data_IF_207404314401
#
_entry.id   IF_207404314401
#
_cell.length_a   1.000
_cell.length_b   1.000
_cell.length_c   1.000
_cell.angle_alpha   90.00
_cell.angle_beta   90.00
_cell.angle_gamma   90.00
#
_symmetry.space_group_name_H-M   'P 1'
#
loop_
_entity.id
_entity.type
_entity.pdbx_description
1 polymer ?
#
# COMPACT_ATOMS: atom_id res chain seq x y z
N UNK A 1 14.97 -8.20 -30.34
CA UNK A 1 15.53 -7.70 -28.59
C UNK A 1 15.07 -7.99 -27.80
N UNK A 2 13.87 -8.49 -28.06
CA UNK A 2 12.76 -8.58 -26.26
C UNK A 2 12.90 -10.27 -26.06
N UNK A 3 13.47 -11.22 -26.83
CA UNK A 3 13.03 -12.77 -26.21
C UNK A 3 13.45 -13.08 -25.10
N UNK A 4 14.27 -12.21 -23.91
CA UNK A 4 14.91 -13.05 -22.99
C UNK A 4 14.70 -11.89 -21.64
N UNK A 5 13.73 -11.53 -21.59
CA UNK A 5 13.28 -10.90 -20.32
C UNK A 5 12.32 -11.99 -19.76
N UNK A 6 13.51 -12.36 -18.46
CA UNK A 6 13.15 -13.05 -17.76
C UNK A 6 11.32 -12.64 -17.14
N UNK A 7 10.65 -12.88 -17.85
CA UNK A 7 8.88 -13.03 -16.87
C UNK A 7 8.93 -13.00 -15.52
N UNK A 8 8.43 -12.44 -14.57
CA UNK A 8 8.49 -12.63 -13.18
C UNK A 8 9.49 -13.33 -12.80
N UNK A 9 9.48 -13.74 -11.31
CA UNK A 9 10.61 -13.96 -10.44
C UNK A 9 9.96 -15.30 -9.74
N UNK A 10 10.23 -16.18 -10.84
CA UNK A 10 9.78 -18.10 -10.43
C UNK A 10 11.15 -18.64 -9.80
N UNK A 11 10.74 -19.08 -8.70
CA UNK A 11 11.74 -20.25 -7.99
C UNK A 11 11.62 -21.25 -9.03
N UNK A 12 12.84 -22.10 -9.19
CA UNK A 12 12.37 -23.76 -9.62
C UNK A 12 12.53 -24.55 -8.16
N UNK A 13 11.57 -25.48 -7.70
CA UNK A 13 10.98 -26.40 -6.53
C UNK A 13 10.35 -27.18 -7.05
N UNK A 14 10.35 -28.35 -6.44
CA UNK A 14 10.05 -29.62 -6.10
C UNK A 14 8.77 -30.05 -5.63
N UNK A 15 8.41 -29.14 -4.92
CA UNK A 15 7.55 -28.86 -3.85
C UNK A 15 5.69 -28.92 -4.33
N UNK A 16 5.03 -29.32 -3.59
CA UNK A 16 3.36 -30.00 -3.87
C UNK A 16 3.10 -28.69 -4.52
N UNK A 17 3.24 -27.11 -3.88
CA UNK A 17 3.15 -26.34 -4.75
C UNK A 17 3.17 -25.61 -6.12
N UNK A 18 4.58 -26.17 -6.19
CA UNK A 18 5.26 -25.81 -7.68
C UNK A 18 4.32 -26.90 -8.28
N UNK A 19 4.37 -28.47 -7.68
CA UNK A 19 3.41 -29.26 -9.04
C UNK A 19 1.81 -28.36 -9.79
N UNK A 20 1.12 -27.92 -8.29
CA UNK A 20 0.13 -27.71 -8.36
C UNK A 20 -0.21 -26.62 -10.05
N UNK A 21 -1.20 -26.48 -11.03
CA UNK A 21 -1.56 -26.35 -11.84
C UNK A 21 -1.69 -24.34 -11.56
N UNK A 22 -1.38 -23.66 -12.50
CA UNK A 22 -1.53 -22.44 -12.04
C UNK A 22 -3.03 -21.76 -11.90
N UNK A 23 -3.86 -22.36 -12.65
CA UNK A 23 -5.92 -22.33 -12.43
C UNK A 23 -6.03 -22.74 -10.80
N UNK A 24 -5.60 -23.53 -10.18
CA UNK A 24 -5.82 -24.53 -9.16
C UNK A 24 -5.26 -23.26 -8.09
N UNK A 25 -4.32 -22.39 -8.41
CA UNK A 25 -3.76 -21.31 -7.68
C UNK A 25 -4.28 -20.05 -7.61
N UNK A 26 -5.05 -19.67 -8.89
CA UNK A 26 -5.32 -18.46 -8.70
C UNK A 26 -7.17 -18.71 -8.39
N UNK A 27 -7.17 -19.96 -8.67
CA UNK A 27 -8.77 -20.57 -7.38
C UNK A 27 -8.65 -20.08 -6.31
N UNK A 28 -7.50 -20.87 -6.22
CA UNK A 28 -7.43 -20.39 -3.96
C UNK A 28 -7.00 -19.06 -3.93
N UNK A 29 -6.41 -18.30 -4.65
CA UNK A 29 -6.39 -16.78 -4.33
C UNK A 29 -7.98 -16.42 -4.51
N UNK A 30 -8.56 -16.55 -4.95
CA UNK A 30 -10.16 -15.96 -5.38
C UNK A 30 -10.63 -16.55 -3.74
N UNK A 31 -10.48 -17.57 -3.85
CA UNK A 31 -11.27 -18.43 -2.63
C UNK A 31 -11.08 -17.76 -1.26
N UNK A 32 -9.66 -17.14 -1.56
CA UNK A 32 -8.82 -16.75 0.10
C UNK A 32 -9.52 -15.09 0.37
N UNK A 33 -10.03 -14.79 -0.96
CA UNK A 33 -10.44 -12.94 -1.16
C UNK A 33 -12.19 -13.32 -0.84
N UNK A 34 -12.90 -14.59 -0.96
CA UNK A 34 -14.15 -14.51 -0.73
C UNK A 34 -14.58 -15.07 1.08
N UNK A 35 -13.32 -15.91 1.71
CA UNK A 35 -13.11 -16.26 2.92
C UNK A 35 -12.96 -15.28 3.84
N UNK A 36 -12.17 -14.06 3.66
CA UNK A 36 -11.64 -12.71 3.87
C UNK A 36 -12.99 -11.90 4.11
N UNK A 37 -13.55 -11.93 3.07
CA UNK A 37 -14.79 -11.09 3.18
C UNK A 37 -15.85 -11.59 4.10
N UNK A 38 -16.02 -12.68 4.36
CA UNK A 38 -17.20 -13.75 4.76
C UNK A 38 -16.48 -13.72 6.52
N UNK A 39 -15.14 -13.67 6.53
CA UNK A 39 -14.37 -13.29 7.80
C UNK A 39 -14.60 -12.58 8.63
N UNK A 40 -14.77 -11.08 7.76
CA UNK A 40 -14.76 -9.94 8.19
C UNK A 40 -16.12 -9.17 8.50
N UNK A 41 -17.33 -9.65 8.28
CA UNK A 41 -18.38 -9.83 8.90
C UNK A 41 -18.86 -10.06 10.40
N UNK A 42 -18.27 -10.57 10.86
CA UNK A 42 -18.50 -10.59 12.25
C UNK A 42 -17.11 -10.33 13.14
N UNK A 43 -17.17 -9.50 13.76
CA UNK A 43 -16.67 -8.39 14.71
C UNK A 43 -15.92 -9.48 15.80
N UNK A 44 -14.89 -9.03 16.16
CA UNK A 44 -14.10 -9.63 17.07
C UNK A 44 -13.91 -11.36 17.31
N UNK A 45 -14.37 -12.28 15.99
CA UNK A 45 -14.09 -13.06 15.36
C UNK A 45 -12.76 -13.73 15.26
N UNK A 46 -11.61 -13.53 15.95
CA UNK A 46 -10.54 -13.88 15.65
C UNK A 46 -10.30 -15.80 14.84
N UNK A 47 -10.88 -16.32 15.30
CA UNK A 47 -10.62 -17.54 14.16
C UNK A 47 -10.47 -17.86 12.69
N UNK A 48 -11.21 -16.96 12.33
CA UNK A 48 -11.03 -16.52 10.64
C UNK A 48 -9.28 -16.68 9.95
N UNK A 49 -9.22 -15.49 10.91
CA UNK A 49 -7.54 -14.94 11.00
C UNK A 49 -6.82 -15.68 11.08
N UNK A 50 -6.87 -16.32 12.32
CA UNK A 50 -5.47 -17.54 12.81
C UNK A 50 -5.95 -18.32 11.52
N UNK A 51 -6.86 -19.19 11.02
CA UNK A 51 -6.75 -19.94 10.20
C UNK A 51 -6.14 -19.64 8.78
N UNK A 52 -6.56 -18.18 8.28
CA UNK A 52 -5.66 -18.03 6.86
C UNK A 52 -3.94 -17.38 7.78
N UNK A 53 -3.49 -17.01 9.03
CA UNK A 53 -2.24 -16.77 8.75
C UNK A 53 -1.44 -18.05 8.84
N UNK A 54 -2.31 -19.40 9.57
CA UNK A 54 -1.91 -20.50 9.99
C UNK A 54 -2.05 -21.49 8.27
N UNK A 55 -2.41 -21.12 7.22
CA UNK A 55 -2.68 -21.88 6.48
C UNK A 55 -1.43 -21.21 4.82
N UNK A 56 -1.56 -19.57 5.41
CA UNK A 56 -0.23 -18.91 4.38
C UNK A 56 0.84 -19.42 4.81
N UNK A 57 1.29 -19.03 6.14
CA UNK A 57 2.59 -20.14 6.66
C UNK A 57 2.68 -21.23 6.55
N UNK A 58 1.88 -22.08 6.60
CA UNK A 58 2.02 -23.81 6.04
C UNK A 58 1.63 -23.50 4.58
N UNK A 59 1.20 -22.63 3.33
CA UNK A 59 1.72 -22.53 2.68
C UNK A 59 3.22 -22.22 1.88
N UNK A 60 3.91 -21.47 2.45
CA UNK A 60 5.28 -20.90 2.65
C UNK A 60 6.22 -22.32 3.08
N UNK A 61 5.68 -23.08 4.08
CA UNK A 61 6.58 -24.08 4.48
C UNK A 61 6.53 -25.03 3.41
N UNK A 62 5.27 -25.55 3.21
CA UNK A 62 5.03 -26.60 1.75
C UNK A 62 5.83 -26.20 0.63
N UNK A 63 6.01 -24.99 0.35
CA UNK A 63 6.73 -24.43 -0.97
C UNK A 63 7.65 -24.72 -0.93
N UNK A 64 8.30 -25.01 0.08
CA UNK A 64 9.94 -25.26 0.24
C UNK A 64 10.74 -23.92 -0.19
N UNK A 65 10.06 -22.36 0.05
CA UNK A 65 10.78 -21.76 -0.13
C UNK A 65 11.56 -20.97 1.33
N UNK A 66 12.43 -20.50 1.38
CA UNK A 66 13.14 -20.02 2.43
C UNK A 66 12.57 -18.55 2.68
N UNK A 67 12.13 -18.83 4.28
CA UNK A 67 11.46 -17.14 5.00
C UNK A 67 12.45 -16.25 4.47
N UNK A 68 13.75 -16.61 4.72
CA UNK A 68 14.52 -14.90 4.55
C UNK A 68 13.52 -14.44 3.26
N UNK A 69 13.94 -15.14 2.06
CA UNK A 69 13.47 -14.56 0.79
C UNK A 69 11.94 -13.67 0.89
N UNK A 70 11.22 -14.56 1.71
CA UNK A 70 9.87 -13.89 1.69
C UNK A 70 9.74 -13.18 2.92
N UNK A 71 10.85 -12.78 3.54
CA UNK A 71 10.71 -11.64 4.85
C UNK A 71 11.19 -10.52 3.94
N UNK A 72 12.47 -10.78 3.25
CA UNK A 72 13.50 -9.60 2.86
C UNK A 72 12.27 -8.85 1.34
N UNK A 73 11.52 -9.21 1.14
CA UNK A 73 10.52 -9.01 -0.15
C UNK A 73 9.30 -8.01 0.68
N UNK A 74 8.78 -8.63 1.54
CA UNK A 74 7.61 -8.60 2.77
C UNK A 74 8.38 -7.24 3.37
N UNK A 75 9.10 -6.57 3.78
CA UNK A 75 9.89 -5.81 4.54
C UNK A 75 9.37 -4.32 4.64
N UNK A 76 9.34 -3.72 2.88
CA UNK A 76 9.21 -2.57 2.67
C UNK A 76 7.54 -2.93 2.53
N UNK A 77 6.69 -3.72 2.57
CA UNK A 77 5.28 -3.25 2.76
C UNK A 77 4.86 -3.39 3.69
N UNK A 78 5.46 -4.43 4.59
CA UNK A 78 4.71 -4.21 5.75
C UNK A 78 4.94 -3.08 6.65
N UNK A 79 6.20 -2.30 6.35
CA UNK A 79 6.33 -0.90 6.71
C UNK A 79 5.57 -0.30 6.38
N UNK A 80 4.54 -0.03 5.09
CA UNK A 80 4.05 0.56 4.54
C UNK A 80 2.62 0.55 4.57
N UNK A 81 1.96 -0.82 4.82
CA UNK A 81 1.15 -1.45 5.53
C UNK A 81 0.53 -0.98 6.84
N UNK A 82 1.88 -0.80 7.39
CA UNK A 82 2.05 -0.09 9.24
C UNK A 82 1.78 0.72 8.76
N UNK A 83 2.32 1.94 8.18
CA UNK A 83 1.84 3.46 7.99
C UNK A 83 0.58 3.72 7.94
N UNK A 84 0.00 3.03 6.53
CA UNK A 84 -1.60 3.08 6.07
C UNK A 84 -2.46 2.84 7.30
N UNK A 85 -2.51 1.47 7.96
CA UNK A 85 -3.22 1.17 8.96
C UNK A 85 -3.09 1.96 10.00
N UNK A 86 -2.09 2.84 10.58
CA UNK A 86 -1.75 3.60 11.48
C UNK A 86 -3.53 4.49 12.21
N UNK A 87 -3.70 5.25 11.08
CA UNK A 87 -4.73 6.25 10.93
C UNK A 87 -5.99 5.34 11.24
N UNK A 88 -6.30 4.00 10.65
CA UNK A 88 -7.54 3.31 11.05
C UNK A 88 -8.01 2.88 12.56
N UNK A 89 -6.94 3.46 14.17
CA UNK A 89 -6.80 3.42 14.98
C UNK A 89 -7.60 4.74 15.29
N UNK A 90 -8.23 5.86 14.72
CA UNK A 90 -8.53 6.82 15.21
C UNK A 90 -9.81 7.13 14.42
N UNK A 91 -10.22 6.28 13.81
CA UNK A 91 -11.66 6.00 13.29
C UNK A 91 -12.66 5.72 14.69
N UNK A 92 -13.86 6.74 14.76
CA UNK A 92 -14.68 6.40 15.83
C UNK A 92 -16.31 6.88 15.08
N UNK A 93 -16.79 6.11 15.06
CA UNK A 93 -17.98 5.72 15.17
C UNK A 93 -18.78 6.14 16.31
N UNK A 94 -19.10 7.14 16.44
CA UNK A 94 -19.39 8.28 17.72
C UNK A 94 -20.99 7.43 18.88
N UNK A 95 -20.55 6.36 18.69
CA UNK A 95 -21.77 5.38 19.77
C UNK A 95 -20.88 4.68 20.27
N UNK A 96 -19.18 3.84 19.93
CA UNK A 96 -18.54 3.56 20.89
C UNK A 96 -17.73 3.96 22.27
N UNK A 97 -17.65 3.39 23.14
CA UNK A 97 -16.66 4.03 24.34
C UNK A 97 -15.35 3.70 23.83
N UNK A 98 -14.78 5.45 24.23
CA UNK A 98 -13.39 5.47 23.87
C UNK A 98 -11.84 4.09 25.12
N UNK A 99 -11.72 3.68 24.79
CA UNK A 99 -10.75 3.38 25.41
C UNK A 99 -9.79 3.93 25.73
N UNK A 100 -8.95 4.78 25.03
CA UNK A 100 -7.99 6.12 24.93
C UNK A 100 -8.15 7.15 24.31
N UNK A 101 -8.48 8.47 25.49
CA UNK A 101 -8.76 10.00 24.48
C UNK A 101 -7.63 10.59 24.52
N UNK A 102 -6.51 10.79 23.57
CA UNK A 102 -5.71 11.79 23.53
C UNK A 102 -6.47 12.71 23.14
N UNK A 103 -6.22 13.49 24.08
CA UNK A 103 -7.36 14.96 24.29
C UNK A 103 -7.10 16.00 23.37
N UNK A 104 -8.25 16.70 22.81
CA UNK A 104 -8.31 17.95 21.85
C UNK A 104 -6.73 18.61 22.44
N UNK A 105 -5.83 18.78 21.19
CA UNK A 105 -4.60 19.50 21.69
C UNK A 105 -5.59 20.79 21.40
N UNK A 106 -5.39 22.13 22.26
CA UNK A 106 -5.76 22.97 21.44
C UNK A 106 -4.47 23.74 20.93
N UNK A 107 -4.16 23.68 19.24
CA UNK A 107 -3.05 24.57 18.71
C UNK A 107 -3.71 25.96 18.43
N UNK A 108 -2.87 26.50 18.94
CA UNK A 108 -3.24 28.16 18.09
C UNK A 108 -3.28 28.44 16.61
N UNK A 109 -4.55 28.77 16.34
CA UNK A 109 -3.99 28.92 14.58
C UNK A 109 -3.23 29.16 14.38
N UNK A 110 -2.35 30.73 14.83
CA UNK A 110 -1.21 31.04 14.85
C UNK A 110 0.09 29.72 14.55
N UNK A 111 0.22 29.16 15.55
CA UNK A 111 1.20 28.15 15.15
C UNK A 111 1.31 26.90 13.65
N UNK A 112 -0.27 27.14 13.52
CA UNK A 112 -0.53 26.00 12.25
C UNK A 112 -0.15 26.97 11.02
N UNK A 113 -0.52 28.42 10.91
CA UNK A 113 -0.34 29.48 10.21
C UNK A 113 1.47 29.68 9.56
N UNK A 114 1.92 29.67 10.98
CA UNK A 114 2.96 30.18 11.23
C UNK A 114 4.46 29.47 10.30
N UNK A 115 3.57 27.80 10.75
CA UNK A 115 4.40 26.73 10.03
C UNK A 115 4.16 26.50 9.07
N UNK A 116 3.15 26.99 8.36
CA UNK A 116 2.69 26.71 6.70
C UNK A 116 3.70 27.93 6.01
N UNK A 117 4.06 29.06 6.96
CA UNK A 117 4.23 30.47 6.19
C UNK A 117 5.94 29.87 6.12
N UNK A 118 6.44 29.49 7.05
CA UNK A 118 7.87 29.11 7.55
C UNK A 118 8.31 28.21 6.54
N UNK A 119 7.13 26.82 6.58
CA UNK A 119 7.57 26.20 4.89
C UNK A 119 8.04 26.36 3.85
N UNK A 120 7.02 27.63 3.28
CA UNK A 120 6.65 28.42 2.38
C UNK A 120 7.56 28.69 2.11
N UNK A 121 8.52 29.80 2.66
CA UNK A 121 9.66 30.83 2.91
C UNK A 121 10.86 29.65 2.74
N UNK A 122 11.10 29.07 3.27
CA UNK A 122 12.12 28.24 3.14
C UNK A 122 11.92 27.52 1.32
N UNK A 123 11.31 27.18 1.08
CA UNK A 123 11.22 26.09 -0.13
C UNK A 123 11.04 27.27 -0.99
N UNK A 124 10.60 28.31 -0.93
CA UNK A 124 10.79 29.45 -1.75
C UNK A 124 12.23 29.87 -2.01
N UNK A 125 12.75 30.19 -0.98
CA UNK A 125 14.45 30.69 -0.74
C UNK A 125 15.04 29.36 -1.49
N UNK A 126 14.75 28.01 -0.84
CA UNK A 126 15.23 26.89 -1.57
C UNK A 126 15.35 27.13 -2.91
N UNK A 127 14.14 27.50 -3.74
CA UNK A 127 14.40 27.80 -5.27
C UNK A 127 14.71 28.71 -5.99
N UNK A 128 15.17 29.81 -5.25
CA UNK A 128 15.38 31.46 -4.97
C UNK A 128 17.29 31.16 -5.68
N UNK A 129 17.91 30.07 -4.65
CA UNK A 129 18.72 30.02 -4.48
C UNK A 129 19.62 29.39 -5.58
N UNK A 130 18.58 28.16 -6.23
CA UNK A 130 18.78 27.16 -7.22
C UNK A 130 18.61 27.90 -8.41
N UNK A 131 17.91 28.90 -8.68
CA UNK A 131 17.76 29.67 -10.08
C UNK A 131 19.17 30.74 -10.25
N UNK A 132 19.60 30.89 -9.09
CA UNK A 132 20.83 32.10 -9.38
C UNK A 132 21.60 31.41 -9.54
N UNK A 133 22.68 31.62 -10.68
CA UNK A 133 23.79 30.33 -10.91
C UNK A 133 24.70 31.30 -10.11
N UNK A 134 25.31 30.62 -9.47
CA UNK A 134 26.23 30.53 -8.44
C UNK A 134 27.32 29.83 -9.05
N UNK A 135 28.17 30.10 -9.71
CA UNK A 135 29.22 29.54 -10.06
C UNK A 135 30.46 28.89 -8.86
N UNK A 136 30.13 29.25 -7.47
CA UNK A 136 30.94 28.35 -6.85
C UNK A 136 30.28 26.95 -6.57
N UNK A 137 29.14 26.66 -7.09
CA UNK A 137 28.73 25.76 -6.96
C UNK A 137 28.28 24.52 -8.04
N UNK A 138 28.83 25.08 -8.94
CA UNK A 138 29.18 23.61 -10.47
C UNK A 138 29.86 22.97 -10.53
N UNK A 139 30.45 22.35 -9.03
CA UNK A 139 31.06 20.80 -9.13
C UNK A 139 30.62 19.53 -8.29
N UNK A 140 29.21 19.92 -7.83
CA UNK A 140 28.21 19.44 -6.97
C UNK A 140 26.81 18.94 -7.79
N UNK A 141 27.64 17.07 -7.77
CA UNK A 141 26.40 16.07 -8.35
C UNK A 141 24.59 16.31 -8.16
N UNK A 142 24.60 16.85 -7.10
CA UNK A 142 23.18 17.57 -6.72
C UNK A 142 22.47 18.48 -8.02
N UNK A 143 23.13 18.63 -9.09
CA UNK A 143 22.45 19.58 -10.28
C UNK A 143 21.53 18.48 -10.21
N UNK A 144 22.04 17.22 -11.17
CA UNK A 144 21.36 16.94 -11.76
C UNK A 144 20.33 15.98 -10.61
N UNK A 145 20.30 15.64 -9.53
CA UNK A 145 19.20 14.73 -9.04
C UNK A 145 18.19 16.16 -9.15
N UNK A 146 18.23 17.37 -8.75
CA UNK A 146 17.26 17.92 -8.38
C UNK A 146 16.62 18.83 -9.80
N UNK A 147 17.12 18.57 -10.49
CA UNK A 147 16.73 18.68 -12.33
C UNK A 147 15.18 17.95 -12.38
N UNK A 148 15.42 16.78 -11.48
CA UNK A 148 14.55 15.56 -11.55
C UNK A 148 13.44 16.13 -10.89
N UNK A 149 13.62 16.97 -9.68
CA UNK A 149 12.86 17.05 -8.51
C UNK A 149 12.23 18.21 -8.88
N UNK A 150 12.77 19.27 -9.83
CA UNK A 150 12.27 20.87 -10.27
C UNK A 150 10.50 20.93 -10.10
N UNK A 151 9.91 19.61 -10.58
CA UNK A 151 8.60 19.69 -10.87
C UNK A 151 7.53 19.48 -10.14
N UNK A 152 7.96 18.45 -9.21
CA UNK A 152 6.94 18.36 -7.88
C UNK A 152 7.23 19.63 -6.84
N UNK A 153 8.64 20.00 -6.78
CA UNK A 153 8.52 21.20 -6.26
C UNK A 153 7.99 22.20 -6.78
N UNK A 154 7.30 22.70 -7.61
CA UNK A 154 6.45 23.66 -8.25
C UNK A 154 5.10 23.48 -7.73
N UNK A 155 4.75 22.00 -7.61
CA UNK A 155 3.45 21.49 -7.34
C UNK A 155 3.69 21.50 -5.81
N UNK A 156 4.68 21.42 -5.30
CA UNK A 156 4.45 21.90 -3.73
C UNK A 156 4.33 22.90 -3.28
N UNK A 157 4.96 23.85 -4.01
CA UNK A 157 4.85 25.40 -3.59
C UNK A 157 3.63 26.35 -4.01
N UNK A 158 2.80 25.95 -5.33
CA UNK A 158 1.62 25.94 -5.55
C UNK A 158 0.75 25.60 -4.44
N UNK A 159 0.71 24.42 -3.97
CA UNK A 159 0.01 23.97 -3.19
C UNK A 159 -0.65 24.29 -1.84
N UNK A 160 0.76 24.44 -1.26
CA UNK A 160 1.30 26.11 -0.20
C UNK A 160 0.76 27.01 -0.24
N UNK A 161 1.26 28.02 -1.28
CA UNK A 161 0.05 29.08 -1.88
C UNK A 161 -1.43 28.98 -1.60
N UNK A 162 -1.89 28.08 -2.15
CA UNK A 162 -3.21 27.79 -2.32
C UNK A 162 -3.85 27.36 -0.65
N UNK A 163 -2.98 26.70 0.42
CA UNK A 163 -3.88 26.65 1.77
C UNK A 163 -3.39 28.13 2.17
N UNK A 164 -2.71 28.45 1.99
CA UNK A 164 -2.34 29.83 2.77
C UNK A 164 -3.53 30.72 2.15
N UNK A 165 -3.61 30.59 0.88
CA UNK A 165 -4.96 31.73 0.36
C UNK A 165 -6.27 30.91 1.53
N UNK A 166 -6.18 29.78 1.10
CA UNK A 166 -7.63 29.26 1.65
C UNK A 166 -7.87 29.54 3.54
N UNK A 167 -6.72 29.57 4.18
CA UNK A 167 -6.62 30.12 5.55
C UNK A 167 -6.58 31.58 6.11
N UNK A 168 -6.39 32.10 4.82
CA UNK A 168 -6.37 33.74 4.86
C UNK A 168 -7.68 34.69 5.77
N UNK A 169 -8.86 34.10 5.39
CA UNK A 169 -9.77 34.63 6.32
C UNK A 169 -10.27 34.20 7.67
N UNK A 170 -9.50 33.36 8.69
CA UNK A 170 -9.82 32.72 9.94
C UNK A 170 -9.10 33.70 10.70
N UNK A 171 -10.10 34.39 11.94
CA UNK A 171 -9.71 34.80 12.81
C UNK A 171 -8.41 34.93 13.27
N UNK A 172 -7.21 35.41 13.63
CA UNK A 172 -6.17 34.73 14.56
C UNK A 172 -6.36 34.25 16.04
N UNK A 173 -6.98 34.68 16.74
CA UNK A 173 -7.96 33.75 17.94
C UNK A 173 -8.32 32.38 17.63
N UNK A 174 -8.69 32.23 16.91
CA UNK A 174 -9.65 30.72 16.40
C UNK A 174 -8.87 29.74 17.65
N UNK A 175 -9.33 29.47 18.31
CA UNK A 175 -8.44 27.55 18.98
C UNK A 175 -9.10 26.58 17.74
N UNK A 176 -8.21 25.87 16.78
CA UNK A 176 -8.86 24.89 15.89
C UNK A 176 -8.51 23.74 17.11
N UNK A 177 -9.42 22.94 17.68
CA UNK A 177 -9.27 21.26 18.68
C UNK A 177 -8.86 20.20 17.57
N UNK A 178 -7.17 20.59 17.14
CA UNK A 178 -6.52 19.08 17.00
C UNK A 178 -6.53 17.82 17.85
N UNK A 179 -7.70 17.00 16.93
CA UNK A 179 -8.08 16.07 18.24
C UNK A 179 -9.24 16.39 18.91
N UNK A 180 -9.54 15.01 18.98
CA UNK A 180 -8.98 14.14 19.84
C UNK A 180 -9.00 12.95 19.25
N UNK A 181 -7.68 12.10 19.42
CA UNK A 181 -7.49 11.30 18.87
C UNK A 181 -7.89 9.80 19.84
N UNK A 182 -8.84 9.67 18.97
CA UNK A 182 -9.76 8.66 20.23
C UNK A 182 -9.28 6.83 19.74
N UNK A 183 -8.95 6.23 20.50
CA UNK A 183 -8.43 5.01 20.32
C UNK A 183 -9.75 4.32 20.81
N UNK A 184 -10.65 3.45 19.81
CA UNK A 184 -11.79 3.06 19.95
C UNK A 184 -11.50 1.35 20.30
N UNK A 185 -11.92 0.58 20.60
CA UNK A 185 -11.94 -1.25 20.65
C UNK A 185 -12.08 -1.40 18.86
N UNK A 186 -13.22 -0.49 18.38
CA UNK A 186 -13.20 -0.85 16.99
C UNK A 186 -12.23 -0.75 15.91
N UNK A 187 -11.25 0.73 16.31
CA UNK A 187 -10.02 1.24 15.65
C UNK A 187 -9.22 0.09 15.83
N UNK A 188 -9.09 -0.09 17.24
CA UNK A 188 -8.21 -1.68 16.99
C UNK A 188 -8.26 -3.23 16.30
N UNK A 189 -9.67 -3.14 16.04
CA UNK A 189 -10.39 -4.21 15.39
C UNK A 189 -9.91 -4.10 14.16
N UNK A 190 -10.10 -2.97 13.66
CA UNK A 190 -10.01 -2.57 12.20
C UNK A 190 -8.69 -2.76 11.70
N UNK A 191 -7.63 -2.00 12.37
CA UNK A 191 -6.35 -2.33 12.51
C UNK A 191 -5.64 -4.13 12.61
N UNK A 192 -6.15 -4.28 13.22
CA UNK A 192 -5.41 -5.79 13.16
C UNK A 192 -6.20 -6.88 12.21
N UNK A 193 -6.98 -6.47 12.26
CA UNK A 193 -7.76 -7.45 10.72
C UNK A 193 -7.39 -6.72 9.79
N UNK A 194 -7.34 -5.49 8.90
CA UNK A 194 -6.74 -4.95 7.95
C UNK A 194 -5.04 -5.44 7.80
N UNK A 195 -4.63 -5.15 8.61
CA UNK A 195 -3.01 -5.63 8.93
C UNK A 195 -2.53 -7.10 8.20
N UNK A 196 -3.63 -7.96 9.37
CA UNK A 196 -3.43 -9.48 8.82
C UNK A 196 -4.26 -10.21 7.22
N UNK A 197 -5.07 -9.71 7.54
CA UNK A 197 -5.58 -9.87 5.74
C UNK A 197 -5.00 -9.72 4.39
N UNK A 198 -4.18 -7.71 4.54
CA UNK A 198 -3.32 -7.40 3.84
C UNK A 198 -1.65 -8.25 3.62
N UNK A 199 -1.23 -8.97 5.06
CA UNK A 199 -0.13 -9.82 5.12
C UNK A 199 -0.32 -11.20 4.61
N UNK A 200 -1.77 -11.88 4.42
CA UNK A 200 -2.19 -13.30 4.27
C UNK A 200 -1.89 -12.93 2.63
N UNK A 201 -3.10 -12.32 1.95
CA UNK A 201 -2.93 -12.11 0.93
C UNK A 201 -1.88 -11.55 -0.14
N UNK A 202 -1.00 -10.63 0.90
CA UNK A 202 0.48 -10.79 -0.13
C UNK A 202 1.52 -11.76 0.02
N UNK A 203 1.70 -12.25 1.03
CA UNK A 203 2.24 -14.13 1.08
C UNK A 203 1.44 -14.47 0.11
N UNK A 204 0.83 -15.02 0.17
CA UNK A 204 -0.12 -15.52 -1.00
C UNK A 204 0.06 -15.38 -2.51
N UNK A 205 0.13 -14.15 -2.79
CA UNK A 205 0.58 -13.58 -4.00
C UNK A 205 2.01 -13.82 -4.11
N UNK A 206 3.08 -13.27 -3.13
CA UNK A 206 4.19 -13.79 -3.46
C UNK A 206 4.54 -15.38 -3.61
N UNK A 207 3.71 -16.31 -3.29
CA UNK A 207 3.64 -17.58 -3.09
C UNK A 207 3.48 -18.56 -4.48
N UNK A 208 2.44 -17.41 -5.22
CA UNK A 208 1.67 -17.42 -6.67
C UNK A 208 2.65 -17.11 -7.58
N UNK A 209 3.48 -15.89 -7.16
CA UNK A 209 4.37 -15.23 -8.48
C UNK A 209 5.90 -16.12 -8.05
N UNK A 210 6.00 -16.78 -6.94
CA UNK A 210 7.39 -17.52 -7.04
C UNK A 210 7.30 -19.11 -7.35
N UNK A 211 5.81 -19.89 -7.62
CA UNK A 211 6.12 -21.05 -7.30
C UNK A 211 5.17 -21.10 -8.91
N UNK A 212 4.98 -20.22 -9.62
CA UNK A 212 4.33 -20.52 -10.69
C UNK A 212 4.86 -19.93 -11.70
N UNK A 213 5.33 -19.77 -13.51
CA UNK A 213 6.15 -19.50 -14.21
C UNK A 213 4.57 -18.60 -14.73
N UNK A 214 5.24 -17.18 -15.24
CA UNK A 214 4.11 -16.49 -16.05
C UNK A 214 3.38 -16.99 -16.93
N UNK A 215 3.83 -18.01 -17.78
CA UNK A 215 3.19 -18.78 -18.70
C UNK A 215 2.42 -19.71 -18.62
N UNK A 216 2.39 -20.50 -17.16
CA UNK A 216 1.46 -21.44 -16.72
C UNK A 216 0.78 -20.39 -15.74
N UNK A 217 0.58 -18.90 -15.78
CA UNK A 217 -0.10 -18.03 -15.27
C UNK A 217 -1.00 -17.69 -15.81
N UNK A 218 -0.82 -16.97 -17.37
CA UNK A 218 -1.31 -16.74 -18.19
C UNK A 218 -2.33 -17.46 -18.79
N UNK A 219 -1.69 -19.28 -19.16
CA UNK A 219 -2.64 -20.05 -19.61
C UNK A 219 -3.70 -20.58 -18.10
N UNK A 220 -3.20 -20.32 -16.96
CA UNK A 220 -4.26 -20.66 -15.76
C UNK A 220 -5.48 -19.55 -15.98
N UNK A 221 -4.77 -18.23 -16.31
CA UNK A 221 -6.08 -17.13 -16.49
C UNK A 221 -6.88 -17.42 -17.48
N UNK A 222 -6.24 -17.69 -18.67
CA UNK A 222 -7.26 -17.92 -19.56
C UNK A 222 -8.49 -18.91 -19.81
N UNK A 223 -7.76 -20.26 -19.15
CA UNK A 223 -8.63 -20.98 -18.88
C UNK A 223 -9.66 -20.86 -17.94
N UNK A 224 -9.24 -19.88 -17.14
CA UNK A 224 -10.65 -19.12 -15.98
C UNK A 224 -11.63 -17.96 -16.74
N UNK A 225 -11.26 -17.85 -17.87
CA UNK A 225 -11.76 -16.95 -18.98
C UNK A 225 -12.38 -17.50 -19.73
N UNK A 226 -12.71 -18.92 -19.82
CA UNK A 226 -13.15 -19.79 -20.92
C UNK A 226 -15.30 -19.41 -20.06
N UNK A 227 -15.63 -19.42 -19.05
CA UNK A 227 -16.90 -19.18 -18.97
C UNK A 227 -17.38 -17.67 -19.79
N UNK A 228 -16.54 -16.92 -19.68
CA UNK A 228 -16.62 -15.41 -20.53
C UNK A 228 -16.91 -16.17 -21.71
N UNK A 229 -17.14 -17.05 -22.56
CA UNK A 229 -16.99 -17.02 -23.98
C UNK A 229 -18.52 -16.87 -24.00
N UNK A 230 -19.44 -17.40 -23.01
CA UNK A 230 -20.76 -17.39 -23.43
C UNK A 230 -21.28 -15.93 -23.45
N UNK A 231 -20.46 -14.96 -22.42
CA UNK A 231 -20.85 -13.29 -22.51
C UNK A 231 -20.26 -12.89 -24.38
N UNK A 232 -19.86 -13.95 -25.23
CA UNK A 232 -19.76 -13.18 -26.53
C UNK A 232 -18.47 -12.56 -26.11
N UNK A 233 -17.64 -12.88 -25.17
CA UNK A 233 -16.41 -11.88 -25.35
C UNK A 233 -15.33 -13.08 -26.19
N UNK A 234 -14.08 -12.03 -26.67
CA UNK A 234 -12.77 -12.60 -27.20
C UNK A 234 -11.71 -13.49 -26.33
N UNK A 235 -12.19 -14.36 -25.95
CA UNK A 235 -11.12 -15.17 -24.78
C UNK A 235 -10.35 -15.54 -25.68
N UNK A 236 -10.44 -16.01 -27.01
CA UNK A 236 -9.42 -17.01 -27.41
C UNK A 236 -8.24 -16.43 -28.38
N UNK A 237 -8.79 -14.78 -28.87
CA UNK A 237 -8.38 -13.94 -29.39
C UNK A 237 -7.08 -13.13 -28.20
N UNK A 238 -7.48 -12.84 -26.86
CA UNK A 238 -6.96 -12.99 -25.62
C UNK A 238 -5.45 -14.22 -25.22
N UNK A 239 -6.44 -15.70 -25.34
CA UNK A 239 -5.10 -16.53 -25.31
C UNK A 239 -3.99 -16.45 -26.37
N UNK A 240 -4.47 -15.93 -27.61
CA UNK A 240 -4.00 -16.24 -28.68
C UNK A 240 -2.69 -15.42 -28.71
N UNK A 241 -2.80 -14.14 -28.26
CA UNK A 241 -2.24 -12.63 -28.54
C UNK A 241 -1.15 -13.01 -26.64
N UNK A 242 -1.22 -13.68 -26.07
CA UNK A 242 -0.43 -13.68 -24.59
C UNK A 242 0.29 -14.67 -24.70
N UNK A 243 0.05 -16.13 -25.13
CA UNK A 243 0.88 -16.80 -25.25
C UNK A 243 2.29 -16.90 -26.30
#
# INVERSE_FOLDING_TARGET
>A
MFKNISLGIYYPGNSLLHRLQGRTKLLLLAWFTVYIVIANNYMWHFAPYIVLAALSFLGVVISGISLHHVWRRMRLLLLLMLLGAIPTLFTTDGTVKPLYTFGPFPTSFDFIRWSIVAYGVLLTIYIALFLLPIPALQNISLRSWLKRFRIPLILITLGVIVLLWLIRNIPPDATFPVGPFVITNLGVWSLFSLYTVFIVLYIFSLLLTMTTTPIALIEGLTMLLTPLRWLKLPVDDFALMTL
#
